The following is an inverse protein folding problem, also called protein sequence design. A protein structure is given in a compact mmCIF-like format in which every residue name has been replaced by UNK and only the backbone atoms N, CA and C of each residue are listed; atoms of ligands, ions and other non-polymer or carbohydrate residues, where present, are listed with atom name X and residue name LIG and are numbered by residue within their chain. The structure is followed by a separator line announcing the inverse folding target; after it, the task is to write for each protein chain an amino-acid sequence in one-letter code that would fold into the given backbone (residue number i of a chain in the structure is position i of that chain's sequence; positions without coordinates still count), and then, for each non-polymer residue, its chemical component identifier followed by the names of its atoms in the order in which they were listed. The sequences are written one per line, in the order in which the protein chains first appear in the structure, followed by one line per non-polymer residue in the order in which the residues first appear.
data_IF_950870846848
#
_entry.id   IF_950870846848
#
_cell.length_a   1.000
_cell.length_b   1.000
_cell.length_c   1.000
_cell.angle_alpha   90.00
_cell.angle_beta   90.00
_cell.angle_gamma   90.00
#
_symmetry.space_group_name_H-M   'P 1'
#
loop_
_entity.id
_entity.type
_entity.pdbx_description
1 polymer ?
#
# COMPACT_ATOMS: atom_id res chain seq x y z
N UNK A 1 -18.42 -4.86 -21.89
CA UNK A 1 -17.26 -5.55 -20.64
C UNK A 1 -16.31 -5.80 -21.44
N UNK A 2 -14.97 -5.56 -20.65
CA UNK A 2 -13.89 -6.19 -21.00
C UNK A 2 -13.61 -7.91 -20.60
N UNK A 3 -13.53 -9.10 -21.73
CA UNK A 3 -13.92 -10.17 -20.95
C UNK A 3 -12.10 -10.32 -20.30
N UNK A 4 -11.18 -9.12 -20.59
CA UNK A 4 -9.82 -9.62 -19.79
C UNK A 4 -10.26 -9.10 -17.82
N UNK A 5 -11.46 -8.26 -17.66
CA UNK A 5 -11.88 -8.03 -16.01
C UNK A 5 -12.25 -8.93 -15.19
N UNK A 6 -13.27 -10.06 -16.17
CA UNK A 6 -13.48 -11.26 -15.28
C UNK A 6 -12.75 -12.51 -15.18
N UNK A 7 -11.01 -12.61 -16.19
CA UNK A 7 -10.41 -13.47 -15.79
C UNK A 7 -9.02 -12.73 -14.98
N UNK A 8 -9.16 -11.85 -14.63
CA UNK A 8 -7.91 -11.01 -14.01
C UNK A 8 -7.43 -11.71 -12.73
N UNK A 9 -8.24 -11.86 -11.92
CA UNK A 9 -8.34 -12.38 -10.85
C UNK A 9 -8.00 -14.14 -10.88
N UNK A 10 -8.17 -14.91 -11.94
CA UNK A 10 -8.07 -16.42 -12.55
C UNK A 10 -6.55 -16.01 -12.65
N UNK A 11 -6.43 -15.64 -13.43
CA UNK A 11 -4.84 -14.95 -14.13
C UNK A 11 -4.10 -14.68 -13.13
N UNK A 12 -4.13 -14.29 -12.40
CA UNK A 12 -3.23 -13.84 -11.17
C UNK A 12 -3.03 -15.06 -10.27
N UNK A 13 -4.04 -15.77 -10.11
CA UNK A 13 -4.11 -16.90 -8.94
C UNK A 13 -3.10 -17.67 -9.90
N UNK A 14 -3.88 -18.15 -11.42
CA UNK A 14 -2.72 -19.76 -12.00
C UNK A 14 -1.67 -18.86 -12.13
N UNK A 15 -0.84 -17.86 -11.67
CA UNK A 15 0.63 -17.46 -11.84
C UNK A 15 1.01 -17.11 -10.73
N UNK A 16 0.26 -17.09 -9.51
CA UNK A 16 1.08 -17.32 -8.23
C UNK A 16 1.26 -16.10 -7.36
N UNK A 17 0.14 -14.87 -8.15
CA UNK A 17 0.61 -13.36 -7.68
C UNK A 17 -0.24 -13.21 -6.63
N UNK A 18 -1.19 -14.40 -5.99
CA UNK A 18 -1.92 -13.53 -5.09
C UNK A 18 -1.67 -14.60 -3.82
N UNK A 19 -1.50 -13.75 -2.94
CA UNK A 19 -0.79 -14.32 -1.33
C UNK A 19 -2.30 -14.51 -1.17
N UNK A 20 -2.64 -13.17 -0.45
CA UNK A 20 -3.91 -13.00 0.43
C UNK A 20 -4.99 -11.91 -0.23
N UNK A 21 -6.43 -12.07 -0.02
CA UNK A 21 -7.60 -11.15 0.09
C UNK A 21 -8.46 -11.13 0.61
N UNK A 22 -8.94 -9.78 0.90
CA UNK A 22 -10.31 -9.56 1.70
C UNK A 22 -10.85 -9.66 0.65
N UNK A 23 -12.21 -10.55 1.49
CA UNK A 23 -13.58 -11.00 0.51
C UNK A 23 -13.52 -11.21 -0.50
N UNK A 24 -12.50 -12.39 -0.96
CA UNK A 24 -12.64 -13.00 -2.33
C UNK A 24 -13.51 -12.98 -3.27
N UNK A 25 -14.43 -13.62 -2.90
CA UNK A 25 -15.94 -13.60 -3.59
C UNK A 25 -16.35 -11.95 -4.25
N UNK A 26 -16.36 -11.28 -3.21
CA UNK A 26 -17.06 -9.65 -3.70
C UNK A 26 -15.83 -8.56 -4.12
N UNK A 27 -14.57 -9.31 -3.89
CA UNK A 27 -13.45 -8.91 -4.49
C UNK A 27 -13.63 -8.87 -5.86
N UNK A 28 -13.82 -10.25 -6.68
CA UNK A 28 -13.69 -10.48 -8.07
C UNK A 28 -14.95 -10.06 -8.65
N UNK A 29 -16.53 -10.26 -7.80
CA UNK A 29 -17.56 -9.65 -8.77
C UNK A 29 -17.29 -8.09 -8.90
N UNK A 30 -16.67 -7.14 -7.78
CA UNK A 30 -16.35 -5.85 -7.37
C UNK A 30 -15.49 -5.61 -8.64
N UNK A 31 -14.57 -6.03 -9.01
CA UNK A 31 -13.65 -6.08 -10.12
C UNK A 31 -14.63 -6.45 -11.79
N UNK A 32 -14.91 -7.33 -11.97
CA UNK A 32 -15.49 -7.56 -13.14
C UNK A 32 -16.76 -6.67 -13.25
N UNK A 33 -17.53 -6.43 -12.82
CA UNK A 33 -18.38 -5.23 -13.27
C UNK A 33 -18.25 -4.09 -13.06
N UNK A 34 -17.02 -3.50 -13.55
CA UNK A 34 -16.79 -2.35 -14.09
C UNK A 34 -15.34 -1.23 -14.01
N UNK A 35 -14.02 -0.84 -14.63
CA UNK A 35 -13.43 -0.11 -14.67
C UNK A 35 -13.14 -0.06 -12.86
N UNK A 36 -12.34 0.14 -12.51
CA UNK A 36 -11.74 0.41 -11.04
C UNK A 36 -10.69 1.12 -10.27
N UNK A 37 -10.26 1.67 -9.52
CA UNK A 37 -9.16 2.08 -9.07
C UNK A 37 -8.66 1.65 -8.24
N UNK A 38 -7.22 1.59 -8.03
CA UNK A 38 -6.18 0.41 -7.17
C UNK A 38 -5.16 1.15 -7.30
N UNK A 39 -4.81 1.15 -6.21
CA UNK A 39 -3.25 1.39 -5.64
C UNK A 39 -2.19 0.48 -5.09
N UNK A 40 -1.25 0.96 -5.34
CA UNK A 40 -0.29 0.50 -4.40
C UNK A 40 1.19 1.43 -4.17
N UNK A 41 1.48 1.37 -2.65
CA UNK A 41 2.50 2.42 -2.20
C UNK A 41 4.27 1.89 -2.57
N UNK A 42 4.94 2.72 -2.77
CA UNK A 42 6.32 2.89 -2.61
C UNK A 42 7.04 3.71 -2.38
N UNK A 43 7.33 3.39 -0.49
CA UNK A 43 8.19 4.20 0.13
C UNK A 43 9.77 4.89 -0.29
N UNK A 44 10.04 5.55 -0.61
CA UNK A 44 11.36 5.90 -0.84
C UNK A 44 12.44 5.72 -0.25
N UNK A 45 12.71 4.31 -0.10
CA UNK A 45 13.95 3.56 1.11
C UNK A 45 15.33 4.01 0.53
N UNK A 46 15.30 4.48 -0.66
CA UNK A 46 16.90 4.30 -1.63
C UNK A 46 16.41 5.33 -2.56
N UNK A 47 17.51 5.45 -3.12
CA UNK A 47 17.48 6.47 -4.30
C UNK A 47 16.98 5.54 -6.13
N UNK A 48 16.42 4.29 -5.28
CA UNK A 48 15.51 3.54 -6.62
C UNK A 48 15.12 2.22 -6.00
N UNK A 49 14.35 1.93 -6.70
CA UNK A 49 13.20 0.82 -6.86
C UNK A 49 14.32 -0.64 -6.69
N UNK A 50 14.18 -1.39 -5.54
CA UNK A 50 14.40 -2.94 -5.24
C UNK A 50 13.65 -3.98 -6.01
N UNK A 51 14.15 -4.89 -6.55
CA UNK A 51 13.58 -5.65 -7.38
C UNK A 51 12.13 -6.43 -6.62
N UNK A 52 12.20 -6.71 -5.28
CA UNK A 52 10.64 -7.03 -4.97
C UNK A 52 9.50 -6.12 -5.17
N UNK A 53 9.91 -4.47 -5.55
CA UNK A 53 8.70 -3.86 -6.28
C UNK A 53 8.74 -4.48 -7.25
N UNK A 54 9.21 -4.82 -8.72
CA UNK A 54 9.29 -5.19 -10.09
C UNK A 54 7.55 -6.08 -9.55
N UNK A 55 7.19 -6.91 -8.84
CA UNK A 55 5.86 -7.40 -8.69
C UNK A 55 4.83 -6.85 -8.69
N UNK A 56 4.89 -5.68 -7.70
CA UNK A 56 3.35 -4.88 -7.67
C UNK A 56 3.85 -3.84 -9.27
N UNK A 57 4.65 -3.79 -9.71
CA UNK A 57 4.64 -2.53 -10.51
C UNK A 57 4.11 -4.05 -11.89
N UNK A 58 4.41 -4.80 -11.90
CA UNK A 58 3.92 -5.63 -13.46
C UNK A 58 2.42 -6.25 -12.80
N UNK A 59 2.29 -5.92 -11.59
CA UNK A 59 0.48 -6.00 -10.96
C UNK A 59 -0.46 -5.18 -11.56
N UNK A 60 0.07 -4.06 -10.87
CA UNK A 60 -0.66 -2.34 -11.46
C UNK A 60 -0.74 -2.89 -12.99
N UNK A 61 0.31 -3.29 -14.11
CA UNK A 61 0.05 -2.93 -15.31
C UNK A 61 -0.80 -3.67 -15.49
N UNK A 62 -0.98 -5.27 -15.21
CA UNK A 62 -2.01 -6.07 -15.13
C UNK A 62 -3.51 -5.52 -15.05
N UNK A 63 -3.93 -4.81 -14.53
CA UNK A 63 -4.91 -4.51 -13.33
C UNK A 63 -4.86 -3.26 -14.85
N UNK A 64 -4.21 -2.12 -15.14
CA UNK A 64 -4.31 -1.37 -16.32
C UNK A 64 -4.81 -2.40 -17.54
N UNK A 65 -3.72 -3.26 -17.91
CA UNK A 65 -4.46 -4.27 -19.23
C UNK A 65 -5.68 -4.34 -19.20
N UNK A 66 -6.35 -4.94 -18.06
CA UNK A 66 -7.43 -5.16 -17.93
C UNK A 66 -8.82 -4.81 -17.85
N UNK A 67 -8.61 -3.00 -17.98
CA UNK A 67 -9.39 -2.02 -17.59
C UNK A 67 -9.97 -1.05 -16.32
N UNK A 68 -8.60 -1.45 -15.32
CA UNK A 68 -8.93 -0.55 -14.64
C UNK A 68 -7.70 0.36 -14.06
N UNK A 69 -7.78 1.57 -13.41
CA UNK A 69 -7.07 2.59 -13.15
C UNK A 69 -6.03 2.74 -12.12
N UNK A 70 -4.81 2.36 -12.40
CA UNK A 70 -3.60 2.45 -11.22
C UNK A 70 -3.37 3.15 -11.05
N UNK A 71 -3.45 3.58 -9.51
CA UNK A 71 -2.59 4.65 -8.55
C UNK A 71 -1.35 4.15 -8.61
N UNK A 72 0.14 4.67 -8.71
CA UNK A 72 1.07 4.24 -8.00
C UNK A 72 1.63 5.49 -6.75
N UNK A 73 1.54 5.28 -5.48
CA UNK A 73 1.43 6.24 -4.36
C UNK A 73 2.85 6.05 -3.87
N UNK A 74 3.28 7.59 -3.99
CA UNK A 74 4.95 7.64 -3.15
C UNK A 74 4.77 8.06 -1.50
N UNK A 75 5.63 7.16 -1.43
CA UNK A 75 5.44 7.53 0.34
C UNK A 75 6.39 8.52 0.58
N UNK A 76 6.11 10.06 0.40
CA UNK A 76 6.77 10.89 0.65
C UNK A 76 6.58 11.22 2.20
N UNK A 77 5.70 10.95 3.32
CA UNK A 77 5.44 11.60 3.96
C UNK A 77 5.96 9.90 5.08
N UNK A 78 5.18 9.16 4.42
CA UNK A 78 5.71 7.54 5.27
C UNK A 78 7.01 7.26 5.12
N UNK A 79 7.68 7.59 3.77
CA UNK A 79 9.30 7.28 3.80
C UNK A 79 10.27 8.32 5.15
N UNK A 80 9.51 9.56 5.91
CA UNK A 80 10.28 9.99 6.61
C UNK A 80 9.99 8.51 8.03
N UNK A 81 9.02 8.23 8.43
CA UNK A 81 8.81 7.14 9.42
C UNK A 81 9.44 6.23 9.48
N UNK A 82 8.91 5.41 8.56
CA UNK A 82 9.56 3.78 7.83
C UNK A 82 8.62 2.79 8.72
N UNK A 83 8.42 1.85 7.19
CA UNK A 83 7.48 0.79 7.46
C UNK A 83 8.34 -0.27 8.69
N UNK A 84 7.82 -0.84 9.68
CA UNK A 84 8.52 -1.67 10.77
C UNK A 84 8.26 -2.99 9.76
N UNK A 85 7.07 -3.55 9.16
CA UNK A 85 6.65 -4.78 8.57
C UNK A 85 7.89 -5.44 8.56
N UNK A 86 8.27 -6.93 9.02
CA UNK A 86 9.44 -7.71 9.11
C UNK A 86 10.88 -7.34 8.95
N UNK A 87 11.11 -5.96 9.48
CA UNK A 87 12.45 -5.51 9.80
C UNK A 87 13.25 -5.75 11.35
N UNK A 88 14.51 -6.36 11.47
CA UNK A 88 14.67 -6.47 12.45
C UNK A 88 15.32 -5.36 12.98
N UNK A 89 15.39 -4.31 12.91
CA UNK A 89 15.84 -3.12 13.43
C UNK A 89 15.11 -1.91 12.96
N UNK A 90 15.10 -0.75 13.70
CA UNK A 90 14.54 0.34 13.82
C UNK A 90 15.56 0.91 11.97
N UNK A 91 14.83 1.71 11.41
CA UNK A 91 15.05 2.38 10.11
C UNK A 91 15.71 3.31 10.40
N UNK A 92 17.13 3.38 10.00
CA UNK A 92 17.36 4.94 10.02
C UNK A 92 16.53 6.05 9.17
N UNK A 93 15.84 7.13 10.20
CA UNK A 93 15.52 8.14 9.65
C UNK A 93 16.57 8.89 8.61
N UNK A 94 15.81 9.33 7.23
CA UNK A 94 16.46 10.13 6.31
C UNK A 94 16.22 11.62 6.19
N UNK A 95 16.94 12.56 6.03
CA UNK A 95 15.79 14.02 5.93
C UNK A 95 14.94 13.81 5.03
N UNK A 96 14.25 15.37 5.25
CA UNK A 96 12.84 15.54 4.04
C UNK A 96 13.30 15.98 2.57
N UNK A 97 15.07 16.72 2.68
CA UNK A 97 15.15 16.32 1.44
C UNK A 97 16.18 15.58 0.19
N UNK A 98 16.67 14.22 1.39
CA UNK A 98 16.87 12.84 0.83
C UNK A 98 15.59 12.42 0.35
N UNK A 99 14.51 12.27 0.62
CA UNK A 99 13.32 11.59 1.00
C UNK A 99 12.41 12.14 -0.61
N UNK A 100 12.70 13.26 -0.49
CA UNK A 100 11.95 14.21 -1.72
C UNK A 100 13.04 13.79 -2.98
N UNK A 101 14.39 14.12 -3.02
CA UNK A 101 15.07 13.76 -4.16
C UNK A 101 14.70 11.99 -4.38
N UNK A 102 14.60 11.33 -3.60
CA UNK A 102 14.35 9.31 -3.86
C UNK A 102 13.07 9.65 -4.81
N UNK A 103 11.78 10.20 -3.96
CA UNK A 103 10.18 10.50 -4.69
C UNK A 103 10.53 10.29 -6.43
N UNK A 104 11.55 11.74 -7.00
CA UNK A 104 11.36 12.02 -7.95
C UNK A 104 12.55 10.75 -8.74
N UNK A 105 13.65 10.32 -8.59
CA UNK A 105 13.95 9.04 -8.88
C UNK A 105 12.72 7.92 -9.05
N UNK A 106 12.35 7.75 -7.98
CA UNK A 106 11.50 6.04 -8.16
C UNK A 106 10.58 6.98 -8.84
N UNK A 107 9.72 7.77 -9.36
CA UNK A 107 8.62 7.90 -10.03
C UNK A 107 9.33 8.16 -11.00
N UNK A 108 10.25 8.52 -11.59
CA UNK A 108 10.67 8.13 -13.09
C UNK A 108 10.97 6.57 -13.24
N UNK A 109 11.42 6.22 -12.85
CA UNK A 109 11.43 3.96 -12.62
C UNK A 109 10.15 3.59 -12.93
N UNK A 110 9.03 4.48 -11.67
CA UNK A 110 7.77 3.70 -12.27
C UNK A 110 7.00 3.74 -13.50
N UNK A 111 7.30 4.86 -13.73
CA UNK A 111 6.61 5.63 -15.65
C UNK A 111 7.31 4.96 -16.22
N UNK A 112 8.23 3.43 -15.82
CA UNK A 112 8.55 2.81 -17.40
C UNK A 112 7.26 1.50 -17.46
N UNK A 113 6.61 1.43 -16.09
CA UNK A 113 5.95 -0.34 -16.11
C UNK A 113 4.30 0.22 -16.38
N UNK A 114 3.65 1.28 -16.03
CA UNK A 114 2.40 1.45 -16.05
C UNK A 114 1.77 3.43 -17.27
N UNK A 115 1.23 3.14 -17.55
CA UNK A 115 0.96 4.03 -18.94
C UNK A 115 0.03 5.14 -18.09
N UNK A 116 0.38 6.82 -18.51
CA UNK A 116 -0.01 7.63 -17.97
C UNK A 116 -0.81 8.59 -18.56
N UNK A 117 -0.76 7.48 -20.26
CA UNK A 117 -1.71 8.46 -21.71
C UNK A 117 -2.56 7.91 -22.61
N UNK A 118 -3.55 6.86 -21.89
CA UNK A 118 -4.19 6.23 -22.55
C UNK A 118 -5.62 6.13 -21.99
N UNK A 119 -5.95 7.58 -21.75
CA UNK A 119 -7.59 8.18 -21.59
C UNK A 119 -7.98 7.70 -19.71
N UNK A 120 -9.13 7.36 -19.82
CA UNK A 120 -9.98 6.90 -18.60
C UNK A 120 -9.25 5.73 -17.85
N UNK A 121 -8.50 4.88 -18.64
CA UNK A 121 -7.43 3.93 -17.45
C UNK A 121 -5.99 4.92 -17.32
N UNK A 122 -5.76 5.72 -17.57
CA UNK A 122 -4.33 6.22 -17.76
C UNK A 122 -3.97 6.38 -16.17
N UNK A 123 -2.76 5.88 -15.79
CA UNK A 123 -2.27 5.76 -14.55
C UNK A 123 -1.89 6.87 -13.78
N UNK A 124 -2.25 7.24 -12.47
CA UNK A 124 -1.93 8.44 -11.56
C UNK A 124 -0.85 8.12 -11.14
N UNK A 125 0.01 9.20 -10.03
CA UNK A 125 1.02 9.40 -9.36
C UNK A 125 0.97 10.02 -8.46
N UNK A 126 0.55 9.97 -7.40
CA UNK A 126 0.15 10.45 -6.05
C UNK A 126 1.31 10.14 -4.97
N UNK A 127 2.15 11.69 -4.16
CA UNK A 127 2.31 11.64 -3.02
C UNK A 127 1.57 11.99 -1.97
N UNK A 128 1.87 10.86 -1.02
CA UNK A 128 1.26 11.00 0.55
C UNK A 128 1.45 12.13 0.82
N UNK A 129 2.61 12.91 0.91
CA UNK A 129 3.00 14.07 1.62
C UNK A 129 1.61 15.12 1.26
N UNK A 130 1.13 15.26 0.00
CA UNK A 130 0.08 16.03 -0.90
C UNK A 130 -1.26 16.07 0.51
N UNK A 131 -1.68 15.13 1.38
CA UNK A 131 -1.99 15.60 2.53
C UNK A 131 -1.73 15.11 4.17
N UNK A 132 -1.00 14.24 4.07
CA UNK A 132 -0.47 14.25 5.35
C UNK A 132 0.43 15.43 6.25
N UNK A 133 1.15 16.19 5.73
CA UNK A 133 1.09 17.79 6.01
C UNK A 133 0.32 18.52 6.22
N UNK A 134 -0.83 18.31 5.28
CA UNK A 134 -2.11 19.83 5.84
C UNK A 134 -2.85 19.02 6.96
N UNK A 135 -2.17 17.90 7.76
CA UNK A 135 -3.60 17.54 8.84
C UNK A 135 -2.80 17.61 9.66
N UNK A 136 -3.24 18.76 10.55
CA UNK A 136 -2.91 18.67 11.98
C UNK A 136 -2.86 17.67 13.02
N UNK A 137 -2.09 17.80 14.05
CA UNK A 137 -1.88 16.48 14.75
C UNK A 137 -2.60 16.39 15.90
N UNK A 138 -3.66 17.28 16.11
CA UNK A 138 -5.11 17.01 17.20
C UNK A 138 -6.14 16.23 16.13
N UNK A 139 -6.57 16.94 15.17
CA UNK A 139 -7.29 16.29 14.04
C UNK A 139 -6.87 14.81 13.89
N UNK A 140 -5.75 14.29 13.84
CA UNK A 140 -5.14 13.29 13.20
C UNK A 140 -5.50 11.92 14.16
N UNK A 141 -4.57 12.59 15.88
CA UNK A 141 -5.34 12.00 16.99
C UNK A 141 -6.62 11.89 17.42
N UNK A 142 -7.64 12.92 16.87
CA UNK A 142 -8.95 12.51 17.45
C UNK A 142 -9.69 11.86 16.60
N UNK A 143 -9.98 12.27 14.78
CA UNK A 143 -10.03 11.73 14.38
C UNK A 143 -9.81 10.40 13.37
N UNK A 144 -8.60 10.03 13.15
CA UNK A 144 -8.08 8.91 12.82
C UNK A 144 -7.63 8.11 13.61
N UNK A 145 -7.05 8.73 14.93
CA UNK A 145 -6.53 7.81 16.17
C UNK A 145 -7.07 6.61 16.63
N UNK A 146 -8.53 7.28 17.21
CA UNK A 146 -10.08 6.83 17.77
C UNK A 146 -10.30 5.45 16.96
N UNK A 147 -9.82 5.20 16.02
CA UNK A 147 -10.45 4.20 15.43
C UNK A 147 -9.50 2.90 15.07
N UNK A 148 -7.63 3.41 15.89
CA UNK A 148 -7.47 2.36 16.21
C UNK A 148 -7.25 1.64 17.66
N UNK A 149 -7.49 0.66 18.13
CA UNK A 149 -7.48 -0.33 19.29
C UNK A 149 -5.91 -0.53 19.35
N UNK A 150 -5.18 -0.07 20.54
CA UNK A 150 -3.60 -0.48 20.81
C UNK A 150 -3.46 -1.62 20.94
N UNK A 151 -4.70 -2.55 21.65
CA UNK A 151 -4.62 -3.66 22.05
C UNK A 151 -4.07 -4.54 20.61
N UNK A 152 -5.40 -5.03 19.60
CA UNK A 152 -5.23 -4.70 18.35
C UNK A 152 -3.85 -4.30 17.44
N UNK A 153 -3.40 -3.05 17.73
CA UNK A 153 -1.91 -2.71 16.86
C UNK A 153 -0.96 -3.58 17.70
N UNK A 154 -0.89 -3.83 18.80
CA UNK A 154 -0.05 -4.98 19.45
C UNK A 154 -0.13 -6.19 19.04
N UNK A 155 -1.35 -6.94 19.26
CA UNK A 155 -1.22 -8.51 18.56
C UNK A 155 -1.23 -8.04 17.22
N UNK A 156 -0.79 -7.18 16.14
CA UNK A 156 -0.36 -7.36 15.16
C UNK A 156 1.06 -8.45 14.99
N UNK A 157 1.03 -9.61 14.19
CA UNK A 157 2.20 -10.35 13.72
C UNK A 157 3.68 -9.18 13.68
N UNK A 158 3.58 -8.50 12.72
CA UNK A 158 4.60 -7.85 12.45
C UNK A 158 5.57 -7.03 14.33
N UNK A 159 4.17 -6.41 15.19
CA UNK A 159 4.99 -5.41 15.81
C UNK A 159 5.18 -6.64 17.45
N UNK A 160 4.39 -8.08 17.12
CA UNK A 160 4.27 -9.16 18.15
C UNK A 160 5.69 -9.58 17.71
N UNK A 161 6.85 -9.39 16.50
CA UNK A 161 8.03 -9.87 16.26
C UNK A 161 8.61 -9.41 16.42
N UNK A 162 8.40 -7.78 16.78
CA UNK A 162 9.71 -6.86 17.46
C UNK A 162 9.80 -6.98 18.87
N UNK A 163 8.49 -7.17 19.32
CA UNK A 163 8.38 -7.03 21.30
C UNK A 163 9.12 -8.34 21.67
N UNK A 164 8.85 -9.61 20.36
CA UNK A 164 8.97 -10.90 21.52
C UNK A 164 10.32 -11.38 21.18
N UNK A 165 11.98 -10.20 20.35
CA UNK A 165 13.08 -9.90 20.75
C UNK A 165 13.83 -8.93 21.38
N UNK A 166 15.19 -10.23 21.81
CA UNK A 166 15.95 -9.33 22.47
C UNK A 166 16.06 -7.44 21.75
N UNK A 167 16.04 -6.85 21.97
CA UNK A 167 16.86 -5.78 21.74
C UNK A 167 15.73 -4.10 22.35
N UNK A 168 15.58 -3.12 20.89
CA UNK A 168 15.11 -1.79 21.70
C UNK A 168 13.65 -2.13 21.61
N UNK A 169 13.05 -3.53 20.97
CA UNK A 169 11.39 -3.33 20.84
C UNK A 169 11.19 -2.49 19.17
N UNK A 170 10.15 -1.85 19.61
CA UNK A 170 9.58 -0.57 18.56
C UNK A 170 9.39 0.61 19.08
N UNK A 171 9.72 1.54 18.12
CA UNK A 171 9.63 2.64 18.57
C UNK A 171 7.98 3.36 18.35
N UNK A 172 8.05 4.52 19.48
CA UNK A 172 6.67 5.24 18.72
C UNK A 172 6.44 5.10 17.04
N UNK A 173 7.22 5.89 16.74
CA UNK A 173 7.70 6.50 15.64
C UNK A 173 7.15 5.12 14.51
N UNK A 174 7.61 3.74 14.46
CA UNK A 174 7.45 2.79 13.71
C UNK A 174 5.98 2.50 13.68
N UNK A 175 5.61 2.26 14.95
CA UNK A 175 4.78 1.18 15.68
C UNK A 175 3.11 2.76 15.33
N UNK A 176 3.63 3.53 14.88
CA UNK A 176 2.42 4.31 13.96
C UNK A 176 2.12 4.77 13.10
N UNK A 177 3.07 4.19 11.80
CA UNK A 177 3.31 3.73 10.84
C UNK A 177 2.26 3.32 10.11
N UNK A 178 1.54 1.96 10.68
CA UNK A 178 -0.04 1.86 10.14
C UNK A 178 -1.17 2.72 10.05
N UNK A 179 -1.14 3.97 10.93
CA UNK A 179 -2.09 4.62 10.83
C UNK A 179 -1.94 5.23 9.68
N UNK A 180 -0.50 5.97 9.27
CA UNK A 180 -0.51 6.47 8.37
C UNK A 180 -0.74 5.75 6.58
N UNK A 181 -0.53 4.81 7.13
CA UNK A 181 -0.98 3.80 5.50
C UNK A 181 -2.15 3.73 5.61
N UNK A 182 -2.91 3.30 6.87
CA UNK A 182 -4.43 3.01 6.33
C UNK A 182 -5.01 4.74 6.32
N UNK A 183 -4.35 5.67 6.94
CA UNK A 183 -5.01 7.22 6.33
C UNK A 183 -4.90 7.40 4.95
N UNK A 184 -3.81 7.11 4.31
CA UNK A 184 -3.87 6.72 2.69
C UNK A 184 -4.39 6.13 2.13
N UNK A 185 -5.14 4.85 2.22
CA UNK A 185 -5.87 4.30 2.04
C UNK A 185 -7.41 5.39 1.95
N UNK A 186 -7.63 5.53 3.03
CA UNK A 186 -9.33 6.44 3.41
C UNK A 186 -9.18 7.72 2.30
N UNK A 187 -7.48 8.23 2.52
CA UNK A 187 -7.61 9.69 1.53
C UNK A 187 -8.27 9.27 0.15
N UNK A 188 -6.90 8.34 -0.64
CA UNK A 188 -7.41 7.76 -1.71
C UNK A 188 -8.63 7.07 -2.24
N UNK A 189 -9.40 6.63 -1.15
CA UNK A 189 -10.76 6.39 -1.80
C UNK A 189 -11.83 7.20 -1.76
N UNK A 190 -11.24 8.82 -1.11
CA UNK A 190 -12.21 9.92 -0.76
C UNK A 190 -11.65 10.76 -2.02
N UNK A 191 -10.67 11.03 -2.64
CA UNK A 191 -10.23 11.58 -3.34
C UNK A 191 -9.97 11.31 -5.28
N UNK A 192 -9.78 9.98 -5.16
CA UNK A 192 -9.64 9.06 -6.46
C UNK A 192 -10.43 7.82 -6.44
N UNK A 193 -11.65 7.51 -5.75
CA UNK A 193 -12.47 6.69 -5.75
C UNK A 193 -11.67 5.10 -5.58
N UNK A 194 -10.75 5.41 -5.16
CA UNK A 194 -9.59 4.10 -4.98
C UNK A 194 -10.45 2.74 -4.49
N UNK A 195 -10.46 2.01 -4.56
CA UNK A 195 -11.23 0.96 -3.89
C UNK A 195 -10.85 -0.11 -3.98
N UNK A 196 -9.28 -0.66 -4.28
CA UNK A 196 -8.41 -1.68 -4.00
C UNK A 196 -6.92 -0.89 -3.52
N UNK A 197 -6.62 -1.93 -2.51
CA UNK A 197 -4.83 -2.14 -2.47
C UNK A 197 -4.20 -3.26 -2.63
N UNK A 198 -2.94 -2.89 -3.16
CA UNK A 198 -2.40 -4.06 -3.38
C UNK A 198 -0.82 -3.80 -2.75
N UNK A 199 -0.51 -5.17 -2.32
CA UNK A 199 0.91 -4.39 -1.64
C UNK A 199 1.98 -5.95 -2.04
N UNK A 200 3.00 -6.28 -1.11
CA UNK A 200 3.73 -7.54 -0.93
C UNK A 200 2.76 -8.00 0.48
N UNK A 201 3.19 -9.42 0.78
CA UNK A 201 2.40 -10.40 1.57
C UNK A 201 2.65 -10.00 3.52
N UNK A 202 3.85 -8.67 3.34
CA UNK A 202 4.43 -8.50 4.78
C UNK A 202 3.29 -7.14 4.97
N UNK A 203 2.27 -6.71 3.91
CA UNK A 203 1.94 -5.45 4.16
C UNK A 203 0.39 -6.00 4.42
N UNK A 204 0.06 -7.27 4.41
CA UNK A 204 -1.51 -7.89 5.15
C UNK A 204 -2.19 -6.95 6.08
N UNK A 205 -1.07 -6.74 7.34
CA UNK A 205 -1.43 -5.48 8.44
C UNK A 205 -1.71 -4.30 8.06
N UNK A 206 -1.25 -3.75 7.53
CA UNK A 206 -1.56 -2.30 6.88
C UNK A 206 -2.74 -2.26 6.18
N UNK A 207 -2.66 -3.01 5.20
CA UNK A 207 -3.96 -2.94 3.96
C UNK A 207 -5.28 -3.62 4.97
N UNK A 208 -5.44 -4.28 5.97
CA UNK A 208 -6.53 -4.68 6.36
C UNK A 208 -6.73 -3.50 7.46
N UNK A 209 -5.72 -2.93 8.05
CA UNK A 209 -5.80 -1.80 8.34
C UNK A 209 -6.42 -0.62 7.86
N UNK A 210 -6.42 -0.28 6.62
CA UNK A 210 -6.86 0.63 5.71
C UNK A 210 -8.13 0.40 5.19
N UNK A 211 -8.56 -1.07 5.19
CA UNK A 211 -9.77 -1.25 4.83
C UNK A 211 -10.88 -1.14 5.41
N UNK A 212 -10.53 -1.09 7.32
CA UNK A 212 -11.09 -0.84 7.91
C UNK A 212 -11.58 0.95 8.58
N UNK A 213 -10.61 1.27 8.29
CA UNK A 213 -10.18 2.80 8.89
C UNK A 213 -11.16 3.24 7.25
N UNK A 214 -11.07 2.92 5.98
CA UNK A 214 -11.64 3.24 4.91
C UNK A 214 -13.65 3.27 4.86
N UNK A 215 -13.82 2.20 5.68
CA UNK A 215 -15.24 2.12 5.91
C UNK A 215 -15.79 2.73 6.84
N UNK A 216 -14.80 3.03 8.06
CA UNK A 216 -15.19 4.09 9.50
C UNK A 216 -15.39 5.20 9.03
N UNK A 217 -14.38 5.43 8.79
CA UNK A 217 -14.31 7.09 7.64
C UNK A 217 -15.04 7.59 6.58
N UNK A 218 -15.15 6.69 6.13
CA UNK A 218 -15.92 7.18 4.41
C UNK A 218 -17.31 6.46 4.64
N UNK A 219 -17.97 4.68 5.01
CA UNK A 219 -18.98 4.41 4.41
C UNK A 219 -18.16 3.99 3.42
N UNK A 220 -17.00 3.68 3.30
CA UNK A 220 -17.08 2.52 1.80
C UNK A 220 -16.95 1.19 1.76
N UNK A 221 -17.62 -0.13 0.83
CA UNK A 221 -16.35 -0.48 1.06
C UNK A 221 -15.52 -0.88 -0.35
N UNK A 222 -14.22 -1.14 0.61
CA UNK A 222 -12.90 -1.56 -0.51
C UNK A 222 -12.31 -2.77 0.21
N UNK A 223 -11.15 -2.95 -0.34
CA UNK A 223 -10.67 -4.29 -0.95
C UNK A 223 -9.32 -4.57 -0.89
N UNK A 224 -8.71 -5.19 0.04
CA UNK A 224 -6.92 -5.43 -0.10
C UNK A 224 -6.63 -6.59 -0.77
N UNK A 225 -5.47 -6.93 -1.24
CA UNK A 225 -4.69 -8.26 -2.18
C UNK A 225 -3.48 -7.97 -1.61
N UNK A 226 -2.82 -9.14 -1.26
CA UNK A 226 -1.60 -8.94 -1.39
C UNK A 226 -0.66 -10.04 -2.33
N UNK A 227 0.61 -9.86 -2.49
CA UNK A 227 1.19 -10.68 -3.53
C UNK A 227 2.56 -11.33 -2.80
N UNK A 228 3.04 -12.52 -3.38
CA UNK A 228 3.68 -13.30 -2.63
C UNK A 228 5.29 -12.28 -2.63
N UNK A 229 6.16 -12.46 -1.70
CA UNK A 229 7.23 -11.73 -1.80
C UNK A 229 8.47 -12.05 -2.34
N UNK A 230 9.60 -11.46 -3.19
CA UNK A 230 10.67 -12.00 -3.69
C UNK A 230 11.17 -12.29 -3.00
N UNK A 231 11.50 -13.83 -2.86
CA UNK A 231 12.81 -14.51 -1.81
C UNK A 231 13.84 -14.93 -2.22
N UNK A 232 14.76 -15.03 -1.92
CA UNK A 232 16.27 -15.62 -1.94
C UNK A 232 16.06 -17.45 -2.31
N UNK A 233 16.98 -17.89 -2.66
CA UNK A 233 16.50 -19.71 -3.08
C UNK A 233 16.93 -20.09 -1.37
N UNK A 234 17.25 -19.23 -0.25
CA UNK A 234 16.78 -19.32 1.11
C UNK A 234 15.84 -19.39 2.18
N UNK A 235 14.83 -18.99 1.42
CA UNK A 235 13.49 -17.97 1.65
C UNK A 235 14.13 -16.94 2.67
N UNK A 236 15.16 -16.08 2.53
CA UNK A 236 15.25 -15.07 3.05
C UNK A 236 14.71 -13.90 1.98
N UNK A 237 14.71 -12.57 2.44
CA UNK A 237 14.53 -11.39 1.44
C UNK A 237 15.30 -10.97 0.94
#
# INVERSE_FOLDING_TARGET
MDKNSEQLIDDLQARGLIAQMTAAEKLAEHLSTGSRTLYCGFDPTADSLHIGSLVPLLVLRRFQQAGHKPIALLGGATGLIGDPSFKAQERKLNTPDVVADWVILIREQISKFVDFNIGDRSAEMVNNMDWIEKIDLLSFLRDVGKHFSVNNMVNKESVQQRLDRDGEGISYTEFTYMLLQSYDFAQLNRLHDCTVQIGGSDQWGNITGGVDLSRRLNGSQVFGMTLPLVTKSDGTK
#
